data_IF_287610264633
#
_entry.id   IF_287610264633
#
_cell.length_a   1.000
_cell.length_b   1.000
_cell.length_c   1.000
_cell.angle_alpha   90.00
_cell.angle_beta   90.00
_cell.angle_gamma   90.00
#
_symmetry.space_group_name_H-M   'P 1'
#
loop_
_entity.id
_entity.type
_entity.pdbx_description
1 polymer ?
#
# COMPACT_ATOMS: atom_id res chain seq x y z
N UNK A 1 -19.55 -0.49 -9.52
CA UNK A 1 -18.93 -1.94 -8.75
C UNK A 1 -17.52 -2.32 -9.62
N UNK A 2 -16.15 -1.95 -8.66
CA UNK A 2 -14.75 -3.01 -8.97
C UNK A 2 -14.97 -4.41 -9.21
N UNK A 3 -14.32 -4.68 -10.10
CA UNK A 3 -14.08 -5.86 -11.22
C UNK A 3 -13.41 -6.53 -10.27
N UNK A 4 -12.22 -6.58 -9.07
CA UNK A 4 -11.52 -6.89 -8.87
C UNK A 4 -11.83 -7.22 -7.50
N UNK A 5 -11.60 -8.92 -7.24
CA UNK A 5 -11.47 -9.14 -5.74
C UNK A 5 -10.36 -9.36 -4.75
N UNK A 6 -9.12 -8.89 -5.18
CA UNK A 6 -7.92 -8.25 -4.80
C UNK A 6 -6.89 -7.63 -5.74
N UNK A 7 -6.48 -6.70 -5.43
CA UNK A 7 -5.40 -6.04 -6.28
C UNK A 7 -4.07 -6.07 -5.38
N UNK A 8 -3.37 -6.60 -5.94
CA UNK A 8 -1.61 -6.87 -4.75
C UNK A 8 -0.73 -5.38 -5.89
N UNK A 9 -0.29 -4.60 -4.62
CA UNK A 9 0.45 -3.38 -5.46
C UNK A 9 1.80 -3.89 -4.94
N UNK A 10 2.52 -3.73 -5.97
CA UNK A 10 4.16 -4.59 -5.92
C UNK A 10 4.85 -3.56 -7.19
N UNK A 11 4.71 -2.13 -6.93
CA UNK A 11 5.48 -1.82 -7.42
C UNK A 11 7.25 -0.99 -7.01
N UNK A 12 8.04 -0.81 -7.42
CA UNK A 12 9.16 0.09 -6.77
C UNK A 12 8.71 0.79 -5.72
N UNK A 13 9.77 1.32 -4.89
CA UNK A 13 10.00 2.13 -3.63
C UNK A 13 10.19 3.35 -3.79
N UNK A 14 10.21 3.78 -5.36
CA UNK A 14 10.50 5.35 -5.97
C UNK A 14 9.33 5.63 -7.03
N UNK A 15 7.84 5.15 -7.10
CA UNK A 15 7.80 5.35 -8.09
C UNK A 15 7.43 7.04 -8.20
N UNK A 16 7.10 7.76 -7.72
CA UNK A 16 7.58 8.93 -7.70
C UNK A 16 9.20 9.25 -8.59
N UNK A 17 10.28 8.54 -8.39
CA UNK A 17 10.91 8.70 -9.42
C UNK A 17 11.38 8.92 -11.19
N UNK A 18 9.49 8.47 -11.68
CA UNK A 18 9.15 8.97 -12.56
C UNK A 18 8.01 9.54 -13.49
N UNK A 19 7.81 10.50 -11.83
CA UNK A 19 6.64 11.72 -12.01
C UNK A 19 7.44 12.68 -11.20
N UNK A 20 6.49 14.02 -11.53
CA UNK A 20 7.06 14.92 -10.69
C UNK A 20 6.53 14.96 -8.85
N UNK A 21 5.26 13.98 -8.63
CA UNK A 21 4.32 13.95 -7.47
C UNK A 21 5.00 13.70 -6.42
N UNK A 22 4.48 14.42 -5.92
CA UNK A 22 4.92 14.19 -3.96
C UNK A 22 4.28 12.82 -3.51
N UNK A 23 5.38 12.22 -3.15
CA UNK A 23 4.54 10.63 -2.43
C UNK A 23 3.21 10.38 -1.75
N UNK A 24 2.77 11.31 -1.11
CA UNK A 24 1.48 10.81 -0.24
C UNK A 24 0.65 11.50 -1.13
N UNK A 25 0.87 12.74 -2.68
CA UNK A 25 -0.14 12.63 -3.89
C UNK A 25 -0.04 11.32 -4.44
N UNK A 26 0.68 10.80 -4.98
CA UNK A 26 1.23 9.59 -5.41
C UNK A 26 0.01 8.01 -4.93
N UNK A 27 0.57 7.74 -3.37
CA UNK A 27 -0.61 7.19 -3.05
C UNK A 27 -1.74 7.16 -2.88
N UNK A 28 -2.34 8.69 -2.48
CA UNK A 28 -3.67 8.76 -2.31
C UNK A 28 -4.40 8.88 -4.14
N UNK A 29 -3.55 8.96 -4.88
CA UNK A 29 -4.14 8.87 -6.07
C UNK A 29 -4.32 7.43 -6.31
N UNK A 30 -3.06 6.69 -6.55
CA UNK A 30 -3.10 5.36 -6.64
C UNK A 30 -4.43 4.43 -6.08
N UNK A 31 -4.34 4.81 -4.53
CA UNK A 31 -5.23 4.15 -3.20
C UNK A 31 -6.82 4.48 -4.22
N UNK A 32 -6.82 5.70 -4.34
CA UNK A 32 -8.47 6.24 -4.68
C UNK A 32 -8.69 5.42 -6.65
N UNK A 33 -7.78 5.03 -7.18
CA UNK A 33 -7.82 4.09 -8.29
C UNK A 33 -8.50 2.52 -8.00
N UNK A 34 -7.42 1.95 -7.19
CA UNK A 34 -7.64 0.65 -6.50
C UNK A 34 -9.12 0.79 -5.77
N UNK A 35 -9.28 1.19 -5.11
CA UNK A 35 -10.39 1.57 -4.25
C UNK A 35 -11.95 1.40 -5.40
N UNK A 36 -11.70 2.23 -6.32
CA UNK A 36 -12.77 2.32 -6.83
C UNK A 36 -12.85 1.17 -8.04
N UNK A 37 -11.79 0.20 -8.37
CA UNK A 37 -11.70 -0.91 -9.33
C UNK A 37 -11.90 -2.14 -8.11
N UNK A 38 -11.48 -2.33 -6.81
CA UNK A 38 -12.35 -3.41 -5.90
C UNK A 38 -13.76 -3.52 -5.76
N UNK A 39 -14.02 -4.81 -5.46
CA UNK A 39 -15.33 -5.06 -5.23
C UNK A 39 -15.92 -4.84 -3.82
N UNK A 40 -16.82 -4.60 -3.23
CA UNK A 40 -17.17 -4.09 -2.05
C UNK A 40 -16.61 -5.50 -1.06
N UNK A 41 -15.75 -5.16 -0.23
CA UNK A 41 -15.06 -6.08 1.02
C UNK A 41 -13.67 -7.09 0.05
N UNK A 42 -13.48 -6.36 -0.73
CA UNK A 42 -12.49 -6.85 -1.97
C UNK A 42 -10.91 -6.64 -0.70
N UNK A 43 -10.21 -7.10 -1.55
CA UNK A 43 -8.96 -6.99 -0.59
C UNK A 43 -7.41 -6.24 -1.38
N UNK A 44 -6.99 -5.64 -0.80
CA UNK A 44 -5.75 -4.76 -1.45
C UNK A 44 -4.32 -5.53 -0.56
N UNK A 45 -3.73 -5.91 -1.00
CA UNK A 45 -1.95 -6.28 -0.03
C UNK A 45 -0.56 -5.43 -1.05
N UNK A 46 0.30 -4.95 -0.27
CA UNK A 46 1.53 -4.52 -0.93
C UNK A 46 2.16 -4.71 -0.27
N UNK A 47 3.29 -4.64 -0.77
CA UNK A 47 4.97 -4.11 -0.29
C UNK A 47 4.68 -2.52 -0.04
N UNK A 48 5.01 -2.69 1.71
CA UNK A 48 5.46 -0.94 2.24
C UNK A 48 6.71 -0.23 1.67
N UNK A 49 7.63 -1.12 2.86
CA UNK A 49 9.18 -0.60 3.10
C UNK A 49 10.13 -1.20 3.79
N UNK A 50 11.15 -1.06 3.87
CA UNK A 50 12.18 -1.66 4.99
C UNK A 50 11.58 -1.32 5.95
N UNK A 51 11.59 -2.08 7.17
CA UNK A 51 10.94 -1.50 8.73
C UNK A 51 12.10 -0.42 9.36
N UNK A 52 13.29 -0.28 8.80
CA UNK A 52 13.99 1.00 8.92
C UNK A 52 13.30 2.15 8.94
N UNK A 53 12.63 2.05 7.51
CA UNK A 53 11.92 3.15 7.17
C UNK A 53 10.72 3.30 7.57
N UNK A 54 10.74 4.48 8.78
CA UNK A 54 9.31 4.85 10.10
C UNK A 54 9.24 5.43 9.33
N UNK A 55 9.63 6.36 8.72
CA UNK A 55 8.78 7.45 8.24
C UNK A 55 7.73 7.32 7.21
N UNK A 56 8.44 6.79 5.87
CA UNK A 56 7.80 6.25 4.56
C UNK A 56 6.60 5.13 5.15
N UNK A 57 7.14 4.41 6.55
CA UNK A 57 5.75 3.33 6.86
C UNK A 57 4.33 4.29 7.33
N UNK A 58 4.97 5.31 8.17
CA UNK A 58 3.83 6.25 8.84
C UNK A 58 3.18 7.28 8.05
N UNK A 59 3.63 7.73 6.81
CA UNK A 59 2.72 8.17 5.74
C UNK A 59 1.88 6.56 5.37
N UNK A 60 2.75 5.87 4.61
CA UNK A 60 1.78 4.56 4.28
C UNK A 60 0.68 4.08 4.69
N UNK A 61 0.60 4.09 6.19
CA UNK A 61 -0.17 3.32 7.31
C UNK A 61 -1.19 4.53 7.58
N UNK A 62 -1.12 5.69 7.61
CA UNK A 62 -2.15 6.88 6.98
C UNK A 62 -3.17 6.71 6.29
N UNK A 63 -2.36 6.81 4.92
CA UNK A 63 -2.92 7.13 3.92
C UNK A 63 -3.80 5.54 3.61
N UNK A 64 -3.26 4.78 4.06
CA UNK A 64 -4.08 3.01 3.59
C UNK A 64 -5.31 3.15 4.58
N UNK A 65 -5.01 3.80 6.33
CA UNK A 65 -6.28 3.99 6.73
C UNK A 65 -7.35 5.20 6.37
N UNK A 66 -7.03 6.06 5.98
CA UNK A 66 -7.60 7.18 4.93
C UNK A 66 -8.77 6.55 4.27
N UNK A 67 -8.56 5.29 3.25
CA UNK A 67 -9.27 4.66 2.31
C UNK A 67 -9.71 3.58 2.55
N UNK A 68 -9.06 2.55 3.42
CA UNK A 68 -9.34 1.08 3.94
C UNK A 68 -9.92 0.57 5.33
N UNK A 69 -10.50 -0.26 5.30
CA UNK A 69 -10.67 -0.83 7.17
C UNK A 69 -9.90 -2.53 6.72
N UNK A 70 -9.74 -2.89 8.24
CA UNK A 70 -9.26 -4.11 8.68
C UNK A 70 -7.67 -3.86 8.18
N UNK A 71 -7.42 -2.79 8.63
CA UNK A 71 -5.12 -2.68 8.11
C UNK A 71 -4.71 -3.28 8.89
N UNK A 72 -3.63 -4.34 8.21
CA UNK A 72 -3.16 -5.11 8.91
C UNK A 72 -1.48 -4.63 8.50
N UNK A 73 -0.84 -4.89 9.02
CA UNK A 73 0.84 -4.75 8.90
C UNK A 73 1.79 -6.31 9.32
N UNK A 74 2.70 -6.31 8.66
CA UNK A 74 3.45 -7.68 8.86
C UNK A 74 5.15 -7.72 8.50
N UNK A 75 5.68 -7.69 9.29
CA UNK A 75 7.59 -7.61 9.09
C UNK A 75 7.81 -9.11 8.78
N UNK A 76 8.45 -8.91 7.96
CA UNK A 76 9.23 -10.13 7.45
C UNK A 76 10.36 -10.27 7.10
N UNK A 77 11.64 -10.80 7.30
CA UNK A 77 12.52 -10.75 6.96
C UNK A 77 12.97 -11.32 5.50
N UNK A 78 13.78 -10.68 4.71
CA UNK A 78 14.00 -10.86 3.33
C UNK A 78 15.66 -10.66 2.84
N UNK A 79 15.58 -12.38 3.19
CA UNK A 79 17.26 -12.42 3.14
C UNK A 79 18.30 -11.95 2.20
N UNK A 80 17.65 -11.54 0.99
CA UNK A 80 18.46 -11.19 0.10
C UNK A 80 18.57 -9.27 0.00
N UNK A 81 17.77 -8.81 1.31
CA UNK A 81 17.72 -7.41 1.33
C UNK A 81 18.14 -7.44 2.53
N UNK A 82 19.02 -8.12 3.42
CA UNK A 82 19.26 -8.40 4.85
C UNK A 82 18.22 -7.86 5.99
N UNK A 83 17.45 -7.72 5.55
CA UNK A 83 16.79 -6.79 6.66
C UNK A 83 15.44 -7.01 6.80
N UNK A 84 14.39 -6.97 7.34
CA UNK A 84 13.26 -6.53 8.04
C UNK A 84 12.26 -5.50 6.35
N UNK A 85 11.36 -6.38 6.00
CA UNK A 85 10.48 -5.40 5.54
C UNK A 85 9.14 -5.77 5.76
N UNK A 86 7.95 -4.76 5.52
CA UNK A 86 6.98 -4.26 6.00
C UNK A 86 5.85 -4.72 4.69
N UNK A 87 4.95 -5.19 4.84
CA UNK A 87 3.58 -5.69 3.76
C UNK A 87 3.09 -5.29 4.63
N UNK A 88 2.08 -5.11 4.00
CA UNK A 88 0.47 -4.44 4.51
C UNK A 88 -0.49 -4.86 3.64
N UNK A 89 -1.92 -5.01 4.32
CA UNK A 89 -3.16 -5.44 3.87
C UNK A 89 -4.05 -4.47 4.12
N UNK A 90 -4.90 -4.52 3.56
CA UNK A 90 -6.48 -3.81 3.85
C UNK A 90 -7.61 -4.45 2.86
N UNK A 91 -9.32 -3.79 3.38
CA UNK A 91 -10.77 -4.18 3.10
C UNK A 91 -11.15 -3.16 2.28
N UNK A 92 -11.87 -3.40 1.31
CA UNK A 92 -12.41 -1.54 0.90
C UNK A 92 -13.78 -1.87 1.47
N UNK A 93 -13.79 -0.62 1.88
CA UNK A 93 -15.05 -0.24 2.39
C UNK A 93 -16.20 -0.51 1.66
N UNK A 94 -17.38 -0.89 2.47
CA UNK A 94 -19.10 -1.01 1.59
C UNK A 94 -19.41 0.06 0.69
#
# INVERSE_FOLDING_TARGET
PGNFDAVIYDLTMHPEAFTILDKAEFLRNLFTKIRKNLRPDGIISLQCCSALDTHFFDLTKEILEEFFTDVAFEKIYVPSYCEPWIFGSARNRR
#
